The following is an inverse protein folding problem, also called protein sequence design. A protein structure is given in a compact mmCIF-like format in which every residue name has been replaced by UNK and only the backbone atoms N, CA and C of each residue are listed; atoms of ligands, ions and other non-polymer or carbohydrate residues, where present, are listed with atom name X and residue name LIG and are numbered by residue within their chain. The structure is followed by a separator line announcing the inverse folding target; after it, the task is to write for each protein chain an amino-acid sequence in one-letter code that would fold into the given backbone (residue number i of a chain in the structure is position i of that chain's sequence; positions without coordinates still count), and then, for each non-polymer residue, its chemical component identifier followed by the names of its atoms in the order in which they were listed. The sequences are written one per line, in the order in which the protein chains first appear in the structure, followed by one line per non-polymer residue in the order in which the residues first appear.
data_IF_817452161462
#
_entry.id   IF_817452161462
#
_cell.length_a   1.000
_cell.length_b   1.000
_cell.length_c   1.000
_cell.angle_alpha   90.00
_cell.angle_beta   90.00
_cell.angle_gamma   90.00
#
_symmetry.space_group_name_H-M   'P 1'
#
loop_
_entity.id
_entity.type
_entity.pdbx_description
1 polymer ?
#
# COMPACT_ATOMS: atom_id res chain seq x y z
N UNK A 1 4.39 32.59 26.15
CA UNK A 1 4.27 32.28 24.83
C UNK A 1 4.87 31.14 24.53
N UNK A 2 4.62 29.82 24.95
CA UNK A 2 5.97 28.28 24.25
C UNK A 2 5.36 28.18 22.86
N UNK A 3 6.25 28.15 22.09
CA UNK A 3 5.85 27.32 20.65
C UNK A 3 6.49 26.25 20.90
N UNK A 4 5.40 24.87 20.96
CA UNK A 4 6.00 23.55 20.56
C UNK A 4 6.82 23.16 19.61
N UNK A 5 7.85 22.96 19.24
CA UNK A 5 8.55 22.33 17.61
C UNK A 5 8.73 21.18 18.03
N UNK A 6 7.75 20.29 17.50
CA UNK A 6 7.59 18.70 17.21
C UNK A 6 8.81 18.66 16.55
N UNK A 7 9.09 17.28 17.94
CA UNK A 7 10.53 16.31 17.08
C UNK A 7 9.86 15.70 15.96
N UNK A 8 11.35 15.47 15.09
CA UNK A 8 11.08 14.77 14.14
C UNK A 8 11.40 12.92 14.86
N UNK A 9 10.90 12.16 14.53
CA UNK A 9 10.90 10.74 14.35
C UNK A 9 11.93 10.15 13.55
N UNK A 10 13.03 10.07 14.39
CA UNK A 10 14.58 9.50 13.21
C UNK A 10 13.94 7.52 13.02
N UNK A 11 13.73 7.55 11.89
CA UNK A 11 14.13 6.03 11.21
C UNK A 11 15.08 5.71 11.57
N UNK A 12 15.72 4.83 12.44
CA UNK A 12 16.82 4.04 12.31
C UNK A 12 17.11 2.88 10.98
N UNK A 13 17.11 3.38 9.82
CA UNK A 13 17.94 2.41 8.82
C UNK A 13 19.29 2.52 8.61
N UNK A 14 20.09 1.91 9.45
CA UNK A 14 21.25 1.47 9.77
C UNK A 14 22.12 0.11 8.44
N UNK A 15 22.07 1.39 7.29
CA UNK A 15 22.53 0.77 6.08
C UNK A 15 24.24 0.25 6.36
N UNK A 16 24.65 -0.64 6.44
CA UNK A 16 25.67 -1.53 6.66
C UNK A 16 26.06 -1.82 5.00
N UNK A 17 27.57 -1.21 4.46
CA UNK A 17 28.63 -1.33 3.46
C UNK A 17 28.43 -2.44 3.00
N UNK A 18 28.52 -2.35 1.38
CA UNK A 18 28.01 -3.93 0.81
C UNK A 18 29.32 -4.86 0.38
N UNK A 19 29.66 -5.90 0.79
CA UNK A 19 30.86 -6.62 0.59
C UNK A 19 29.91 -7.65 -0.37
N UNK A 20 30.39 -7.65 -1.58
CA UNK A 20 30.07 -8.68 -2.81
C UNK A 20 30.12 -10.46 -2.56
N UNK A 21 28.93 -11.11 -2.09
CA UNK A 21 29.12 -12.58 -1.70
C UNK A 21 28.38 -12.61 -0.42
N UNK A 22 27.63 -11.81 -0.08
CA UNK A 22 27.10 -11.94 1.45
C UNK A 22 25.77 -11.54 1.03
N UNK A 23 25.23 -13.03 1.06
CA UNK A 23 23.55 -13.12 1.19
C UNK A 23 23.00 -12.05 2.16
N UNK A 24 22.16 -10.73 1.88
CA UNK A 24 21.86 -10.01 2.17
C UNK A 24 20.29 -10.67 2.94
N UNK A 25 20.01 -10.55 4.17
CA UNK A 25 18.80 -10.80 4.90
C UNK A 25 18.82 -9.60 5.70
N UNK A 26 16.92 -9.60 5.07
CA UNK A 26 16.62 -8.44 5.84
C UNK A 26 15.49 -9.80 7.49
N UNK A 27 16.25 -8.89 8.91
CA UNK A 27 14.92 -9.73 9.79
C UNK A 27 14.40 -8.97 9.86
N UNK A 28 13.01 -9.34 10.27
CA UNK A 28 11.71 -7.99 10.88
C UNK A 28 11.03 -8.43 12.07
N UNK A 29 11.42 -7.92 12.79
CA UNK A 29 10.80 -8.32 14.33
C UNK A 29 9.23 -8.68 14.12
N UNK A 30 9.04 -9.81 15.09
CA UNK A 30 7.39 -10.17 15.07
C UNK A 30 6.31 -9.03 14.84
N UNK A 31 6.42 -8.16 15.71
CA UNK A 31 5.60 -7.00 16.24
C UNK A 31 5.31 -6.07 14.31
N UNK A 32 6.36 -5.97 13.73
CA UNK A 32 6.28 -5.43 12.49
C UNK A 32 5.76 -6.10 11.10
N UNK A 33 5.92 -7.69 11.27
CA UNK A 33 5.19 -8.31 10.99
C UNK A 33 3.40 -8.43 11.24
N UNK A 34 3.28 -8.50 12.41
CA UNK A 34 1.89 -8.63 13.27
C UNK A 34 1.04 -7.37 12.80
N UNK A 35 1.81 -6.24 12.68
CA UNK A 35 1.65 -4.96 12.60
C UNK A 35 0.97 -5.02 10.74
N UNK A 36 1.92 -5.70 10.01
CA UNK A 36 1.58 -5.05 8.51
C UNK A 36 0.64 -6.26 8.12
N UNK A 37 0.66 -7.82 8.53
CA UNK A 37 -0.34 -8.34 8.64
C UNK A 37 -2.11 -7.76 8.83
N UNK A 38 -2.23 -6.68 10.07
CA UNK A 38 -3.69 -5.92 10.41
C UNK A 38 -3.55 -4.80 9.54
N UNK A 39 -2.54 -4.37 8.97
CA UNK A 39 -3.17 -3.00 8.18
C UNK A 39 -3.64 -3.74 6.87
N UNK A 40 -2.87 -4.82 6.43
CA UNK A 40 -3.11 -5.46 5.33
C UNK A 40 -4.85 -6.03 5.40
N UNK A 41 -5.34 -6.16 6.64
CA UNK A 41 -6.22 -7.33 6.91
C UNK A 41 -7.63 -7.39 5.54
N UNK A 42 -7.57 -6.10 5.74
CA UNK A 42 -8.75 -5.34 4.66
C UNK A 42 -8.14 -4.82 3.13
N UNK A 43 -7.40 -5.58 2.60
CA UNK A 43 -6.53 -5.21 1.76
C UNK A 43 -6.77 -6.14 -0.01
N UNK A 44 -6.44 -5.42 -0.76
CA UNK A 44 -6.31 -6.63 -2.09
C UNK A 44 -5.48 -6.30 -3.15
N UNK A 45 -4.62 -7.03 -4.28
CA UNK A 45 -3.20 -6.73 -4.69
C UNK A 45 -3.98 -7.00 -5.98
N UNK A 46 -3.94 -5.54 -6.71
CA UNK A 46 -4.39 -5.92 -7.90
C UNK A 46 -2.92 -5.26 -9.33
N UNK A 47 -3.19 -6.21 -10.42
CA UNK A 47 -1.56 -5.92 -11.12
C UNK A 47 -2.60 -5.10 -12.63
N UNK A 48 -2.13 -3.94 -13.02
CA UNK A 48 -2.55 -3.32 -14.15
C UNK A 48 -1.57 -3.92 -15.67
N UNK A 49 -2.00 -4.34 -16.25
CA UNK A 49 -1.52 -5.02 -17.79
C UNK A 49 -1.57 -3.76 -18.81
N UNK A 50 -0.54 -3.42 -18.91
CA UNK A 50 -0.04 -2.22 -19.58
C UNK A 50 1.32 -1.86 -20.24
N UNK A 51 1.57 -1.37 -21.73
CA UNK A 51 2.94 -1.08 -21.61
C UNK A 51 3.03 0.56 -21.67
N UNK A 52 2.03 0.82 -21.58
CA UNK A 52 2.00 2.41 -21.11
C UNK A 52 2.77 2.73 -19.91
N UNK A 53 3.66 4.13 -19.36
CA UNK A 53 3.64 4.86 -18.26
C UNK A 53 2.21 5.44 -17.57
N UNK A 54 2.07 5.10 -16.73
CA UNK A 54 0.67 5.69 -16.07
C UNK A 54 1.21 6.37 -14.91
N UNK A 55 0.22 7.28 -14.63
CA UNK A 55 0.51 8.04 -13.13
C UNK A 55 -0.31 6.97 -12.14
N UNK A 56 0.44 7.12 -11.18
CA UNK A 56 -0.43 6.45 -9.92
C UNK A 56 -1.32 7.18 -9.05
N UNK A 57 -1.46 8.63 -9.20
CA UNK A 57 -2.31 8.96 -8.98
C UNK A 57 -3.78 8.90 -9.71
N UNK A 58 -3.93 9.01 -10.87
CA UNK A 58 -4.80 8.95 -12.13
C UNK A 58 -4.97 7.35 -11.76
N UNK A 59 -4.25 6.23 -11.38
CA UNK A 59 -5.11 4.62 -10.76
C UNK A 59 -5.95 4.72 -9.83
N UNK A 60 -5.44 5.70 -8.87
CA UNK A 60 -5.89 5.68 -7.33
C UNK A 60 -7.70 6.47 -7.78
N UNK A 61 -7.34 8.15 -8.48
CA UNK A 61 -8.62 8.60 -8.63
C UNK A 61 -9.49 7.79 -9.65
N UNK A 62 -9.34 6.78 -10.36
CA UNK A 62 -10.00 6.34 -11.08
C UNK A 62 -10.68 5.00 -10.70
N UNK A 63 -9.30 3.90 -9.64
CA UNK A 63 -10.31 3.40 -9.15
C UNK A 63 -11.05 3.32 -7.91
N UNK A 64 -11.22 4.46 -7.14
CA UNK A 64 -11.78 5.39 -6.39
C UNK A 64 -13.37 5.80 -6.91
N UNK A 65 -13.42 5.85 -7.99
CA UNK A 65 -14.45 6.78 -8.64
C UNK A 65 -14.96 4.96 -9.25
N UNK A 66 -14.92 4.04 -9.94
CA UNK A 66 -14.97 2.73 -10.27
C UNK A 66 -15.77 1.98 -9.15
N UNK A 67 -15.31 2.40 -8.21
CA UNK A 67 -15.54 1.47 -6.62
C UNK A 67 -16.91 2.39 -5.63
N UNK A 68 -16.92 3.95 -6.72
CA UNK A 68 -18.49 3.95 -6.08
C UNK A 68 -17.89 5.29 -4.56
N UNK A 69 -16.40 5.59 -4.65
CA UNK A 69 -15.77 5.98 -3.68
C UNK A 69 -15.98 5.16 -2.25
N UNK A 70 -15.50 4.28 -1.99
CA UNK A 70 -15.50 3.30 -0.74
C UNK A 70 -14.99 4.44 0.16
N UNK A 71 -15.70 4.10 1.49
CA UNK A 71 -14.27 4.72 3.01
C UNK A 71 -13.66 5.08 3.33
N UNK A 72 -12.67 5.17 3.78
CA UNK A 72 -11.26 4.45 3.77
C UNK A 72 -10.32 4.40 2.53
N UNK A 73 -10.68 4.15 1.50
CA UNK A 73 -10.38 4.02 0.81
C UNK A 73 -8.92 4.46 0.14
N UNK A 74 -7.54 3.76 0.08
CA UNK A 74 -6.31 4.04 0.11
C UNK A 74 -5.47 3.14 -0.97
N UNK A 75 -4.74 3.51 -1.97
CA UNK A 75 -3.86 2.79 -2.71
C UNK A 75 -2.21 3.06 -2.27
N UNK A 76 -1.26 2.34 -2.74
CA UNK A 76 -0.27 1.93 -2.51
C UNK A 76 0.49 1.72 -3.95
N UNK A 77 1.76 1.84 -4.63
CA UNK A 77 2.01 0.95 -5.44
C UNK A 77 3.27 0.35 -4.31
N UNK A 78 3.28 -0.98 -4.44
CA UNK A 78 4.25 -1.95 -3.94
C UNK A 78 5.29 -2.21 -5.14
N UNK A 79 4.84 -2.52 -6.11
CA UNK A 79 6.22 -2.73 -7.09
C UNK A 79 5.38 -2.02 -8.48
N UNK A 80 6.15 -1.68 -9.88
CA UNK A 80 5.60 -1.13 -11.30
C UNK A 80 4.41 -1.64 -11.64
N UNK A 81 3.41 -1.09 -11.53
CA UNK A 81 1.66 -1.09 -11.98
C UNK A 81 1.37 -2.51 -10.87
N UNK A 82 1.67 -3.05 -10.30
CA UNK A 82 0.98 -3.30 -8.98
C UNK A 82 0.63 -2.87 -7.97
N UNK A 83 -0.43 -2.22 -7.34
CA UNK A 83 -1.34 -2.08 -6.57
C UNK A 83 -1.86 -2.57 -5.63
N UNK A 84 -1.26 -1.80 -4.29
CA UNK A 84 -2.36 -2.90 -3.06
C UNK A 84 -3.40 -1.90 -2.73
N UNK A 85 -4.71 -2.27 -2.43
CA UNK A 85 -5.53 -1.26 -2.48
C UNK A 85 -6.16 -1.75 -1.26
N UNK A 86 -6.55 -0.96 -0.07
CA UNK A 86 -6.83 -0.68 1.68
C UNK A 86 -8.43 -0.33 1.27
N UNK A 87 -9.39 -1.03 2.16
CA UNK A 87 -10.65 -0.83 2.51
C UNK A 87 -10.38 -0.40 4.13
N UNK A 88 -11.16 0.33 4.91
CA UNK A 88 -11.82 0.70 6.08
C UNK A 88 -12.32 -1.02 6.64
N UNK A 89 -13.25 -1.56 5.63
CA UNK A 89 -14.11 -2.13 6.04
C UNK A 89 -14.13 -3.33 5.14
N UNK A 90 -14.52 -4.61 5.62
CA UNK A 90 -13.84 -5.90 4.97
C UNK A 90 -15.42 -6.15 3.87
N UNK A 91 -16.68 -5.64 3.55
CA UNK A 91 -17.79 -5.11 3.19
C UNK A 91 -17.48 -4.28 2.15
N UNK A 92 -16.69 -3.36 1.77
CA UNK A 92 -15.71 -3.05 0.95
C UNK A 92 -14.70 -3.84 0.04
N UNK A 93 -13.94 -4.02 0.28
CA UNK A 93 -13.02 -5.15 0.15
C UNK A 93 -13.81 -6.73 -0.45
N UNK A 94 -14.62 -6.64 0.00
CA UNK A 94 -15.72 -8.06 -0.70
C UNK A 94 -16.43 -7.51 -2.03
N UNK A 95 -17.24 -6.55 -1.97
CA UNK A 95 -17.38 -6.18 -2.75
C UNK A 95 -16.80 -5.83 -3.83
N UNK A 96 -15.61 -5.48 -3.98
CA UNK A 96 -14.53 -5.21 -4.79
C UNK A 96 -13.88 -6.44 -5.22
N UNK A 97 -13.80 -7.57 -4.82
CA UNK A 97 -13.35 -8.75 -5.05
C UNK A 97 -14.26 -9.86 -5.83
N UNK A 98 -15.49 -9.58 -5.10
CA UNK A 98 -16.74 -10.29 -5.84
C UNK A 98 -17.90 -9.69 -6.95
N UNK A 99 -17.47 -7.98 -6.83
CA UNK A 99 -18.15 -7.26 -7.73
C UNK A 99 -18.09 -7.84 -9.48
N UNK A 100 -19.27 -8.35 -9.87
CA UNK A 100 -19.96 -8.57 -10.72
C UNK A 100 -19.12 -7.08 -12.30
N UNK A 101 -18.80 -7.87 -13.72
CA UNK A 101 -17.78 -7.18 -14.19
C UNK A 101 -18.46 -5.37 -14.09
N UNK A 102 -17.24 -4.57 -13.79
CA UNK A 102 -17.00 -3.31 -13.53
C UNK A 102 -17.83 -2.32 -14.83
N UNK A 103 -19.07 -2.78 -15.13
CA UNK A 103 -19.70 -2.43 -16.42
C UNK A 103 -19.84 -1.10 -15.99
N UNK A 104 -19.00 0.42 -16.47
CA UNK A 104 -19.70 1.22 -17.26
C UNK A 104 -20.53 1.43 -17.72
#
# INVERSE_FOLDING_TARGET
METAMSEPIEENVQTTEVEEGREEYIEYEERDVEEGVQKSKHSVVGKLITTKTINPVWVHTTMNNIWRKPVGFNMIEIRPKLYQFFFEREAGMRRVLKGNPWTF
#
